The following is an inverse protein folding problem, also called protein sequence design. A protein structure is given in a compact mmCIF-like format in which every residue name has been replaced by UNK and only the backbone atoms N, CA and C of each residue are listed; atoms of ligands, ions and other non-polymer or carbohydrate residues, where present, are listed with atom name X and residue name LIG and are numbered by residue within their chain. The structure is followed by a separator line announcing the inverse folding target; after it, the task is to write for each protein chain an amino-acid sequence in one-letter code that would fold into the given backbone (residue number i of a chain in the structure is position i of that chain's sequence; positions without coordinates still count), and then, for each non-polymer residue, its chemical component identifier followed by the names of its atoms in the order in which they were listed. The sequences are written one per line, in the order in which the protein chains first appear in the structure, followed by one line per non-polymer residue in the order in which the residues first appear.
data_IF_849678300992
#
_entry.id   IF_849678300992
#
_cell.length_a   1.000
_cell.length_b   1.000
_cell.length_c   1.000
_cell.angle_alpha   90.00
_cell.angle_beta   90.00
_cell.angle_gamma   90.00
#
_symmetry.space_group_name_H-M   'P 1'
#
loop_
_entity.id
_entity.type
_entity.pdbx_description
1 polymer ?
#
# COMPACT_ATOMS: atom_id res chain seq x y z
N UNK A 1 28.27 8.97 43.88
CA UNK A 1 27.31 9.76 43.76
C UNK A 1 25.98 8.57 43.61
N UNK A 2 25.03 8.71 44.79
CA UNK A 2 23.52 7.98 44.96
C UNK A 2 22.81 8.29 43.71
N UNK A 3 22.44 7.19 42.61
CA UNK A 3 21.85 7.08 41.30
C UNK A 3 20.23 6.71 41.86
N UNK A 4 19.39 7.54 42.07
CA UNK A 4 18.12 7.22 42.23
C UNK A 4 17.33 6.99 41.27
N UNK A 5 17.46 5.72 40.74
CA UNK A 5 16.77 5.47 38.95
C UNK A 5 15.53 5.33 39.60
N UNK A 6 15.04 6.64 39.47
CA UNK A 6 13.20 7.12 39.02
C UNK A 6 13.29 6.82 37.57
N UNK A 7 13.19 5.33 36.34
CA UNK A 7 13.32 5.50 35.42
C UNK A 7 11.25 6.21 34.78
N UNK A 8 11.15 7.44 34.68
CA UNK A 8 10.17 8.13 34.29
C UNK A 8 9.88 7.96 32.70
N UNK A 9 9.43 6.85 32.45
CA UNK A 9 8.80 6.07 30.49
C UNK A 9 8.14 7.53 30.31
N UNK A 10 8.05 8.56 29.44
CA UNK A 10 7.40 9.35 29.21
C UNK A 10 7.01 8.54 27.60
N UNK A 11 6.23 7.59 27.82
CA UNK A 11 5.05 6.95 26.50
C UNK A 11 4.79 8.05 26.11
N UNK A 12 5.31 8.78 24.74
CA UNK A 12 4.21 9.19 23.65
C UNK A 12 4.04 7.97 22.37
N UNK A 13 3.32 7.04 23.36
CA UNK A 13 2.80 5.82 22.78
C UNK A 13 2.87 4.35 23.68
N UNK A 14 1.83 4.09 24.41
CA UNK A 14 1.76 2.93 24.72
C UNK A 14 2.43 2.18 25.67
N UNK A 15 1.97 1.52 27.01
CA UNK A 15 2.33 0.99 28.24
C UNK A 15 3.42 0.36 27.98
N UNK A 16 4.42 -0.26 28.89
CA UNK A 16 5.38 -1.07 29.56
C UNK A 16 5.50 -1.02 30.74
N UNK A 17 5.13 -2.23 31.79
CA UNK A 17 5.37 -2.05 32.79
C UNK A 17 7.14 -2.72 33.35
N UNK A 18 7.45 -2.34 33.83
CA UNK A 18 9.21 -3.57 34.11
C UNK A 18 9.21 -3.54 35.74
N UNK A 19 9.03 -4.66 36.30
CA UNK A 19 9.51 -5.48 37.36
C UNK A 19 9.75 -6.94 37.50
N UNK A 20 10.95 -6.97 37.86
CA UNK A 20 11.28 -8.53 38.19
C UNK A 20 11.46 -9.23 36.42
N UNK A 21 12.48 -9.72 36.44
CA UNK A 21 12.71 -10.69 34.85
C UNK A 21 12.24 -11.38 34.86
N UNK A 22 11.95 -12.26 33.45
CA UNK A 22 11.79 -13.61 33.04
C UNK A 22 10.63 -14.17 32.41
N UNK A 23 10.29 -13.27 30.78
CA UNK A 23 9.66 -14.29 29.89
C UNK A 23 10.66 -13.99 28.69
N UNK A 24 10.91 -15.31 28.39
CA UNK A 24 11.32 -15.52 26.53
C UNK A 24 10.00 -15.54 25.84
N UNK A 25 9.46 -14.33 25.25
CA UNK A 25 8.26 -13.77 24.55
C UNK A 25 9.14 -14.19 23.16
N UNK A 26 8.93 -15.14 22.58
CA UNK A 26 9.46 -15.54 21.65
C UNK A 26 9.01 -14.08 20.31
N UNK A 27 8.36 -13.13 20.27
CA UNK A 27 7.91 -12.69 19.79
C UNK A 27 8.67 -10.87 20.01
N UNK A 28 9.07 -10.90 21.09
CA UNK A 28 9.32 -9.64 21.80
C UNK A 28 11.53 -9.33 22.20
N UNK A 29 11.30 -7.65 21.33
CA UNK A 29 12.94 -7.42 21.59
C UNK A 29 13.00 -6.73 23.03
N UNK A 30 13.98 -6.98 23.69
CA UNK A 30 13.81 -6.63 25.04
C UNK A 30 14.72 -5.96 25.17
N UNK A 31 14.87 -4.37 25.79
CA UNK A 31 15.90 -3.94 25.50
C UNK A 31 15.65 -2.93 27.46
N UNK A 32 16.78 -3.88 28.16
CA UNK A 32 17.05 -3.22 29.44
C UNK A 32 18.34 -2.39 29.95
N UNK A 33 18.30 -1.58 30.59
CA UNK A 33 19.52 -0.89 31.21
C UNK A 33 19.85 -1.87 32.48
N UNK A 34 20.92 -2.61 32.33
CA UNK A 34 22.32 -3.53 32.72
C UNK A 34 22.87 -2.40 33.79
N UNK A 35 23.63 -1.52 33.56
CA UNK A 35 24.51 -0.67 34.27
C UNK A 35 23.77 1.11 33.88
N UNK A 36 24.03 1.87 34.50
CA UNK A 36 24.16 2.00 36.46
C UNK A 36 22.93 0.84 36.86
N UNK A 37 23.14 -0.02 37.89
CA UNK A 37 22.39 -0.28 38.92
C UNK A 37 21.36 0.78 39.62
N UNK A 38 19.57 -0.14 39.82
CA UNK A 38 19.49 0.65 40.78
C UNK A 38 19.19 1.16 42.25
N UNK A 39 19.48 2.40 42.84
CA UNK A 39 19.74 2.92 43.93
C UNK A 39 21.12 2.29 44.61
N UNK A 40 21.92 2.07 43.63
CA UNK A 40 23.57 2.23 43.75
C UNK A 40 24.35 3.11 43.49
N UNK A 41 25.60 3.31 44.28
CA UNK A 41 26.26 4.37 44.29
C UNK A 41 27.58 4.10 43.68
N UNK A 42 27.85 4.87 42.94
CA UNK A 42 29.61 4.73 41.81
C UNK A 42 30.41 6.15 42.16
N UNK A 43 31.45 5.78 41.88
CA UNK A 43 32.57 6.91 41.75
C UNK A 43 32.60 7.42 40.46
N UNK A 44 33.02 8.81 40.68
CA UNK A 44 32.86 9.89 38.74
C UNK A 44 34.20 9.53 37.94
N UNK A 45 33.83 8.94 37.10
CA UNK A 45 35.09 8.72 35.94
C UNK A 45 34.39 9.64 34.88
N UNK A 46 35.29 10.31 34.15
CA UNK A 46 35.61 11.32 33.37
C UNK A 46 34.66 11.11 32.43
N UNK A 47 34.31 9.62 31.66
CA UNK A 47 33.12 9.19 31.00
C UNK A 47 32.51 8.01 32.09
N UNK A 48 31.45 8.21 32.41
CA UNK A 48 30.27 7.28 33.06
C UNK A 48 29.81 5.95 31.60
N UNK A 49 29.89 4.72 31.91
CA UNK A 49 29.24 4.14 31.08
C UNK A 49 28.00 3.70 31.09
N UNK A 50 27.21 3.76 30.54
CA UNK A 50 25.90 3.33 30.85
C UNK A 50 25.98 2.02 29.49
N UNK A 51 24.88 0.56 30.15
CA UNK A 51 25.30 -0.30 29.31
C UNK A 51 23.51 -0.58 29.33
N UNK A 52 23.03 -1.16 28.18
CA UNK A 52 21.97 -1.81 28.03
C UNK A 52 22.24 -3.21 27.39
N UNK A 53 21.35 -4.50 27.89
CA UNK A 53 21.24 -5.39 27.22
C UNK A 53 20.23 -5.43 26.28
N UNK A 54 20.57 -5.85 24.62
CA UNK A 54 19.29 -6.13 23.94
C UNK A 54 19.00 -7.36 23.95
N UNK A 55 17.89 -8.44 24.11
CA UNK A 55 17.35 -9.77 24.40
C UNK A 55 16.72 -9.55 22.73
N UNK A 56 16.61 -10.98 22.33
CA UNK A 56 16.21 -11.34 21.03
C UNK A 56 16.49 -10.60 19.83
N UNK A 57 17.81 -10.84 19.52
CA UNK A 57 18.65 -9.95 18.34
C UNK A 57 18.15 -10.21 17.12
N UNK A 58 17.85 -11.22 16.93
CA UNK A 58 17.42 -11.31 15.55
C UNK A 58 16.02 -10.47 15.12
N UNK A 59 15.10 -10.18 16.18
CA UNK A 59 14.09 -9.78 15.82
C UNK A 59 14.63 -8.03 16.33
N UNK A 60 15.78 -7.76 16.90
CA UNK A 60 16.13 -6.53 17.59
C UNK A 60 16.92 -6.08 15.85
N UNK A 61 17.35 -6.99 15.24
CA UNK A 61 17.90 -6.28 13.69
C UNK A 61 16.83 -5.51 12.80
N UNK A 62 15.65 -5.80 12.50
CA UNK A 62 15.11 -5.27 12.06
C UNK A 62 13.83 -4.08 12.34
N UNK A 63 14.34 -3.84 13.48
CA UNK A 63 13.57 -2.24 14.02
C UNK A 63 14.51 -1.25 13.79
N UNK A 64 15.56 -1.55 13.43
CA UNK A 64 16.42 -0.66 12.85
C UNK A 64 16.60 0.65 14.34
N UNK A 65 16.18 1.12 15.18
CA UNK A 65 16.07 1.75 16.19
C UNK A 65 17.72 2.08 16.87
N UNK A 66 17.35 3.34 17.25
CA UNK A 66 17.99 4.56 18.60
C UNK A 66 17.71 4.24 20.06
N UNK A 67 19.07 4.23 21.11
CA UNK A 67 18.53 4.82 22.20
C UNK A 67 19.12 6.03 22.58
N UNK A 68 18.30 7.02 22.86
CA UNK A 68 18.29 7.83 23.24
C UNK A 68 18.86 7.95 24.63
N UNK A 69 19.58 8.62 25.40
CA UNK A 69 20.11 8.20 26.97
C UNK A 69 20.44 9.97 27.29
N UNK A 70 19.92 10.14 28.33
CA UNK A 70 20.63 11.79 29.30
C UNK A 70 20.34 11.54 30.89
N UNK A 71 20.93 12.10 31.21
CA UNK A 71 20.86 12.67 32.65
C UNK A 71 20.00 13.57 32.99
N UNK A 72 19.89 14.07 34.21
CA UNK A 72 19.26 15.12 34.91
C UNK A 72 19.84 15.55 36.10
N UNK A 73 19.73 16.03 37.08
CA UNK A 73 20.09 16.75 38.31
C UNK A 73 19.39 16.58 39.03
N UNK A 74 19.08 16.11 40.37
CA UNK A 74 17.95 16.17 41.91
C UNK A 74 17.11 14.94 41.49
N UNK A 75 16.78 14.68 42.50
CA UNK A 75 15.55 13.64 42.71
C UNK A 75 13.79 13.82 41.98
N UNK A 76 13.33 14.97 41.70
CA UNK A 76 12.86 15.80 41.60
C UNK A 76 12.15 16.32 40.10
N UNK A 77 13.23 16.35 39.22
CA UNK A 77 13.38 16.82 37.87
C UNK A 77 13.47 18.11 37.74
N UNK A 78 14.05 19.10 38.78
CA UNK A 78 13.52 20.48 38.81
C UNK A 78 15.09 20.84 38.49
N UNK A 79 16.13 19.76 38.28
CA UNK A 79 17.07 19.67 38.05
C UNK A 79 17.25 19.99 36.64
N UNK A 80 18.10 21.06 35.92
CA UNK A 80 18.17 21.19 34.40
C UNK A 80 19.19 19.77 33.70
N UNK A 81 19.23 19.82 32.48
CA UNK A 81 20.32 18.44 31.94
C UNK A 81 21.73 18.62 32.71
N UNK A 82 22.42 17.77 33.38
CA UNK A 82 23.40 17.51 34.07
C UNK A 82 24.30 16.73 33.75
N UNK A 83 24.80 16.93 32.35
CA UNK A 83 25.70 16.24 31.63
C UNK A 83 24.80 15.95 30.03
N UNK A 84 25.65 15.54 29.22
CA UNK A 84 25.77 15.21 27.97
C UNK A 84 24.47 14.51 27.72
N UNK A 85 23.66 14.28 26.27
CA UNK A 85 23.01 13.46 26.01
C UNK A 85 23.98 12.82 25.07
N UNK A 86 23.07 11.57 24.48
CA UNK A 86 23.61 10.65 23.79
C UNK A 86 22.73 10.05 22.68
N UNK A 87 22.76 9.64 21.35
CA UNK A 87 22.55 8.56 20.55
C UNK A 87 22.71 7.71 20.10
N UNK A 88 22.72 6.70 20.51
CA UNK A 88 23.53 5.45 20.45
C UNK A 88 22.75 4.91 18.77
N UNK A 89 22.91 4.91 17.61
CA UNK A 89 21.87 4.16 16.26
C UNK A 89 22.38 2.84 16.07
N UNK A 90 21.24 1.74 16.08
CA UNK A 90 21.96 0.62 16.30
C UNK A 90 20.81 -0.55 14.87
N UNK A 91 20.82 0.64 14.02
CA UNK A 91 20.40 0.43 12.63
C UNK A 91 21.42 -0.76 12.06
N UNK A 92 22.85 -0.41 12.31
CA UNK A 92 23.82 -1.52 11.47
C UNK A 92 24.58 -1.91 12.08
N UNK A 93 24.07 -2.50 13.22
CA UNK A 93 25.21 -3.21 14.13
C UNK A 93 24.82 -4.62 13.75
N UNK A 94 26.33 -5.35 13.85
CA UNK A 94 26.22 -6.86 13.79
C UNK A 94 25.89 -7.19 15.07
N UNK A 95 25.28 -7.69 15.10
CA UNK A 95 24.55 -8.83 16.47
C UNK A 95 25.82 -9.64 16.76
N UNK A 96 26.78 -9.88 17.97
CA UNK A 96 26.78 -11.01 17.76
C UNK A 96 26.78 -12.30 18.52
N UNK A 97 26.25 -11.61 19.78
CA UNK A 97 25.52 -12.14 20.71
C UNK A 97 24.23 -12.59 21.59
N UNK A 98 23.34 -12.80 22.25
CA UNK A 98 22.08 -12.83 22.73
C UNK A 98 22.26 -12.85 24.28
N UNK A 99 22.02 -12.21 25.14
CA UNK A 99 21.85 -10.28 24.61
C UNK A 99 22.92 -9.89 23.73
N UNK A 100 22.84 -9.22 23.37
CA UNK A 100 24.04 -7.96 22.94
C UNK A 100 23.74 -6.76 23.72
N UNK A 101 25.12 -6.76 23.73
CA UNK A 101 25.60 -5.54 25.12
C UNK A 101 25.93 -4.08 24.16
N UNK A 102 25.06 -3.10 24.52
CA UNK A 102 25.31 -1.66 23.86
C UNK A 102 25.77 -1.03 24.85
N UNK A 103 27.32 -0.54 24.76
CA UNK A 103 27.68 0.97 25.87
C UNK A 103 27.94 1.90 25.01
N UNK A 104 27.35 2.82 26.05
CA UNK A 104 26.99 4.54 25.97
C UNK A 104 28.04 5.06 26.77
N UNK A 105 28.17 6.11 26.80
CA UNK A 105 28.92 6.92 28.17
C UNK A 105 29.01 8.23 27.79
N UNK A 106 28.33 8.54 29.04
CA UNK A 106 28.13 10.22 29.76
C UNK A 106 29.15 11.17 30.36
N UNK A 107 29.39 11.92 30.03
CA UNK A 107 29.80 12.92 30.46
C UNK A 107 29.25 13.59 31.99
N UNK A 108 29.70 13.48 33.32
CA UNK A 108 28.97 13.73 34.09
C UNK A 108 30.16 14.50 34.79
N UNK A 109 30.35 15.34 35.27
CA UNK A 109 31.37 16.60 35.76
C UNK A 109 31.30 16.66 37.67
N UNK A 110 30.44 16.64 37.75
CA UNK A 110 29.67 17.11 39.76
C UNK A 110 29.47 16.03 40.19
N UNK A 111 30.04 16.03 41.52
CA UNK A 111 29.61 15.10 42.08
C UNK A 111 27.98 15.37 42.90
N UNK A 112 26.82 14.59 43.30
CA UNK A 112 25.73 14.43 43.26
C UNK A 112 24.32 13.50 43.05
N UNK A 113 23.79 13.68 43.33
CA UNK A 113 22.41 12.61 42.57
C UNK A 113 21.59 12.78 41.17
N UNK A 114 21.64 11.90 40.90
CA UNK A 114 21.28 11.98 39.19
C UNK A 114 20.09 10.89 39.03
N UNK A 115 19.15 11.58 37.57
CA UNK A 115 18.44 10.10 37.25
C UNK A 115 18.50 10.31 35.79
N UNK A 116 19.03 8.28 35.22
CA UNK A 116 19.22 8.56 34.08
C UNK A 116 17.48 8.19 33.31
N UNK A 117 17.80 8.66 32.33
CA UNK A 117 16.46 8.67 31.07
C UNK A 117 17.27 7.75 29.52
N UNK A 118 16.39 7.13 29.55
CA UNK A 118 16.45 6.17 27.79
C UNK A 118 15.39 6.10 27.50
N UNK A 119 15.16 6.35 26.57
CA UNK A 119 14.11 6.45 25.46
C UNK A 119 14.62 5.60 24.11
N UNK A 120 13.79 4.60 23.57
CA UNK A 120 14.01 3.93 22.65
C UNK A 120 13.66 4.87 21.20
N UNK A 121 14.15 5.33 20.11
CA UNK A 121 13.77 6.04 19.32
C UNK A 121 13.59 4.82 18.07
N UNK A 122 12.72 4.64 17.49
CA UNK A 122 12.34 3.69 16.46
C UNK A 122 12.77 4.99 15.38
N UNK A 123 13.20 4.29 14.22
CA UNK A 123 13.35 5.09 12.49
C UNK A 123 12.10 5.97 12.39
N UNK A 124 11.84 6.62 12.06
CA UNK A 124 9.97 6.97 11.71
C UNK A 124 9.81 6.32 11.01
N UNK A 125 9.12 5.04 11.18
CA UNK A 125 8.52 4.18 10.74
C UNK A 125 7.11 5.53 9.91
N UNK A 126 7.24 4.61 8.07
CA UNK A 126 6.45 5.39 7.48
C UNK A 126 5.10 5.09 8.09
N UNK A 127 4.93 5.12 9.35
CA UNK A 127 3.16 4.46 9.74
C UNK A 127 3.10 3.04 9.41
N UNK A 128 4.26 2.44 9.30
CA UNK A 128 4.37 0.90 8.78
C UNK A 128 3.48 -0.06 10.19
N UNK A 129 2.69 -1.47 9.82
CA UNK A 129 2.55 -2.30 10.80
C UNK A 129 3.99 -3.01 10.82
N UNK A 130 4.07 -3.79 11.91
CA UNK A 130 5.21 -5.04 12.15
C UNK A 130 4.20 -5.91 10.79
N UNK A 131 4.89 -6.38 9.76
CA UNK A 131 3.80 -7.27 8.95
C UNK A 131 4.56 -8.40 9.07
N UNK A 132 3.55 -9.75 8.86
CA UNK A 132 3.80 -11.16 9.05
C UNK A 132 3.46 -11.57 7.63
N UNK A 133 4.58 -12.73 6.71
CA UNK A 133 3.91 -13.27 5.82
C UNK A 133 3.71 -14.68 5.98
N UNK A 134 2.77 -14.99 6.07
CA UNK A 134 1.78 -16.50 6.34
C UNK A 134 2.13 -17.35 5.89
N UNK A 135 2.93 -18.74 6.05
CA UNK A 135 3.13 -19.86 6.23
C UNK A 135 2.86 -21.20 5.17
N UNK A 136 2.90 -21.58 5.09
CA UNK A 136 1.73 -22.93 4.86
C UNK A 136 1.71 -23.76 5.87
N UNK A 137 0.51 -24.24 6.55
CA UNK A 137 0.03 -24.37 8.00
C UNK A 137 0.17 -23.79 8.62
N UNK A 138 -0.08 -22.38 8.60
CA UNK A 138 -0.35 -21.49 10.03
C UNK A 138 -1.70 -21.46 9.87
N UNK A 139 -2.64 -20.74 11.30
CA UNK A 139 -3.65 -20.40 11.56
C UNK A 139 -3.44 -19.29 12.45
N UNK A 140 -4.59 -18.42 12.19
CA UNK A 140 -4.81 -17.49 12.90
C UNK A 140 -4.42 -17.90 14.74
N UNK A 141 -5.20 -19.16 14.72
CA UNK A 141 -4.83 -19.29 16.30
C UNK A 141 -3.26 -19.67 16.83
N UNK A 142 -2.41 -20.24 15.81
CA UNK A 142 -1.44 -20.21 15.96
C UNK A 142 -0.24 -18.98 16.24
N UNK A 143 -0.81 -17.85 15.28
CA UNK A 143 -0.27 -16.65 15.25
C UNK A 143 -0.91 -16.02 15.92
N UNK A 144 -1.65 -15.89 16.49
CA UNK A 144 -2.68 -15.08 18.02
C UNK A 144 -1.50 -15.38 18.72
N UNK A 145 -1.61 -16.78 19.46
CA UNK A 145 -0.86 -17.52 20.61
C UNK A 145 0.81 -16.90 20.71
N UNK A 146 1.22 -17.29 19.32
CA UNK A 146 2.96 -16.70 19.12
C UNK A 146 3.09 -15.36 19.05
N UNK A 147 2.09 -14.46 19.01
CA UNK A 147 2.50 -12.59 19.08
C UNK A 147 1.37 -12.17 20.32
N UNK A 148 0.84 -13.18 20.91
CA UNK A 148 0.03 -12.68 21.95
C UNK A 148 -1.37 -11.52 21.64
N UNK A 149 -1.63 -12.34 20.36
CA UNK A 149 -2.42 -11.27 19.93
C UNK A 149 -3.70 -12.10 20.33
N UNK A 150 -5.30 -11.45 20.19
CA UNK A 150 -6.51 -11.95 19.95
C UNK A 150 -7.04 -12.57 18.22
N UNK A 151 -7.41 -13.21 18.09
CA UNK A 151 -7.61 -13.52 16.66
C UNK A 151 -8.91 -11.98 15.95
N UNK A 152 -10.12 -11.27 16.48
CA UNK A 152 -10.02 -10.15 16.66
C UNK A 152 -9.04 -8.91 16.83
N UNK A 153 -8.44 -8.93 17.02
CA UNK A 153 -6.86 -8.30 17.08
C UNK A 153 -6.06 -8.07 15.94
N UNK A 154 -5.77 -9.29 15.27
CA UNK A 154 -5.50 -9.69 13.57
C UNK A 154 -6.37 -9.29 12.89
N UNK A 155 -7.78 -9.73 13.16
CA UNK A 155 -8.75 -9.18 12.08
C UNK A 155 -8.60 -7.74 11.94
N UNK A 156 -8.70 -6.89 12.91
CA UNK A 156 -8.68 -5.59 13.43
C UNK A 156 -7.40 -4.84 12.49
N UNK A 157 -6.48 -5.46 13.01
CA UNK A 157 -5.05 -4.77 12.41
C UNK A 157 -4.95 -4.74 10.74
N UNK A 158 -5.60 -5.55 10.45
CA UNK A 158 -5.93 -6.29 8.62
C UNK A 158 -7.06 -5.49 7.70
N UNK A 159 -7.36 -4.60 8.73
CA UNK A 159 -8.83 -3.81 7.70
C UNK A 159 -8.47 -3.18 6.69
N UNK A 160 -7.04 -2.71 6.37
CA UNK A 160 -6.52 -1.83 5.61
C UNK A 160 -5.56 -2.96 4.53
N UNK A 161 -5.38 -4.56 4.72
CA UNK A 161 -4.41 -5.15 4.29
C UNK A 161 -5.43 -5.35 3.29
N UNK A 162 -4.34 -5.00 2.06
CA UNK A 162 -4.56 -5.16 0.80
C UNK A 162 -4.82 -7.21 0.00
N UNK A 163 -5.62 -7.65 -0.19
CA UNK A 163 -6.11 -9.22 -0.26
C UNK A 163 -6.51 -10.22 1.17
N UNK A 164 -6.37 -9.19 1.96
CA UNK A 164 -6.87 -9.59 3.31
C UNK A 164 -8.39 -10.33 3.74
N UNK A 165 -8.32 -12.02 3.41
CA UNK A 165 -9.48 -12.97 3.37
C UNK A 165 -9.81 -13.15 4.86
N UNK A 166 -9.34 -12.68 5.90
CA UNK A 166 -9.78 -13.44 7.39
C UNK A 166 -9.16 -14.83 7.34
N UNK A 167 -9.43 -15.17 8.62
CA UNK A 167 -9.07 -16.32 9.21
C UNK A 167 -9.01 -17.59 8.72
N UNK A 168 -10.42 -17.76 7.82
CA UNK A 168 -10.74 -18.98 6.94
C UNK A 168 -11.24 -19.13 5.99
N UNK A 169 -10.16 -19.17 4.89
CA UNK A 169 -9.17 -19.80 4.61
C UNK A 169 -8.24 -18.59 5.56
N UNK A 170 -7.13 -19.14 5.77
CA UNK A 170 -5.81 -17.99 5.95
C UNK A 170 -5.06 -18.36 4.72
N UNK A 171 -4.76 -17.37 3.64
CA UNK A 171 -4.10 -17.89 2.66
C UNK A 171 -2.11 -17.91 2.54
N UNK A 172 -1.76 -19.03 2.83
CA UNK A 172 -0.09 -18.92 2.14
C UNK A 172 -0.01 -17.72 1.57
N UNK A 173 1.10 -17.38 2.33
CA UNK A 173 2.26 -16.08 1.16
C UNK A 173 1.10 -14.69 1.26
N UNK A 174 0.34 -14.49 2.34
CA UNK A 174 -0.33 -13.70 2.55
C UNK A 174 0.59 -12.89 3.16
N UNK A 175 0.94 -11.11 3.73
CA UNK A 175 1.39 -10.29 4.32
C UNK A 175 0.27 -9.70 4.82
N UNK A 176 0.34 -9.75 6.28
CA UNK A 176 -0.63 -9.34 7.65
C UNK A 176 -0.11 -8.33 8.17
N UNK A 177 -0.88 -7.44 9.06
CA UNK A 177 -0.23 -6.73 9.97
C UNK A 177 -0.49 -7.51 11.14
N UNK A 178 0.68 -7.68 12.19
CA UNK A 178 0.74 -7.68 13.94
C UNK A 178 0.64 -6.94 14.52
N UNK A 179 1.06 -5.53 14.33
CA UNK A 179 0.55 -4.45 14.89
C UNK A 179 -0.34 -3.10 13.85
N UNK A 180 -0.46 -2.31 15.03
CA UNK A 180 -0.87 -1.05 14.40
C UNK A 180 0.07 -0.37 13.48
N UNK A 181 -0.25 -0.29 12.62
CA UNK A 181 0.07 0.41 11.26
C UNK A 181 -0.67 0.58 9.76
N UNK A 182 0.07 0.96 9.20
CA UNK A 182 -0.27 0.94 7.68
C UNK A 182 0.68 -0.04 6.33
N UNK A 183 -0.76 -0.95 6.25
CA UNK A 183 0.00 -2.12 5.63
C UNK A 183 1.15 -1.86 4.89
N UNK A 184 1.66 -3.07 4.40
CA UNK A 184 3.26 -2.92 3.45
C UNK A 184 2.29 -2.74 1.97
N UNK A 185 2.76 -1.67 1.39
CA UNK A 185 2.24 -1.68 -0.70
C UNK A 185 2.39 -3.79 -0.97
N UNK A 186 1.23 -4.08 -1.40
CA UNK A 186 1.28 -5.08 -2.18
C UNK A 186 2.22 -5.42 -3.34
N UNK A 187 2.84 -6.56 -3.25
CA UNK A 187 3.94 -6.80 -4.39
C UNK A 187 3.32 -7.13 -5.42
N UNK A 188 4.11 -6.50 -6.59
CA UNK A 188 3.33 -7.18 -7.72
C UNK A 188 3.17 -8.88 -8.39
N UNK A 189 2.66 -8.37 -9.14
CA UNK A 189 1.88 -10.12 -10.02
C UNK A 189 2.00 -10.16 -11.24
N UNK A 190 2.68 -11.09 -11.95
CA UNK A 190 2.68 -11.12 -13.36
C UNK A 190 1.57 -11.22 -13.91
N UNK A 191 1.88 -10.37 -14.97
CA UNK A 191 0.29 -10.32 -16.14
C UNK A 191 -0.89 -9.77 -15.90
N UNK A 192 -0.89 -9.22 -15.09
CA UNK A 192 -1.66 -7.89 -14.13
C UNK A 192 -1.37 -6.47 -15.11
N UNK A 193 -2.89 -5.76 -15.47
CA UNK A 193 -2.39 -5.06 -16.53
C UNK A 193 -3.52 -3.41 -15.67
N UNK A 194 -3.72 -3.59 -14.63
CA UNK A 194 -4.55 -2.51 -13.71
C UNK A 194 -4.39 -2.61 -11.96
N UNK A 195 -4.42 -1.55 -11.53
CA UNK A 195 -4.53 -1.61 -10.06
C UNK A 195 -3.38 -1.57 -8.85
N UNK A 196 -3.18 -1.33 -8.33
CA UNK A 196 -1.42 -1.76 -7.35
C UNK A 196 -0.75 -2.48 -7.66
N UNK A 197 -1.00 -3.81 -8.26
CA UNK A 197 0.11 -4.92 -7.92
C UNK A 197 0.77 -5.04 -9.66
N UNK A 198 0.11 -4.16 -10.42
CA UNK A 198 0.78 -3.77 -11.34
C UNK A 198 2.41 -3.49 -11.42
N UNK A 199 2.68 -4.69 -12.35
CA UNK A 199 4.26 -4.73 -12.84
C UNK A 199 5.27 -3.31 -12.95
N UNK A 200 5.85 -2.71 -11.67
CA UNK A 200 6.38 -1.38 -11.91
C UNK A 200 5.95 -0.13 -10.59
N UNK A 201 4.80 -0.65 -10.50
CA UNK A 201 3.83 0.43 -9.24
C UNK A 201 4.49 0.54 -7.77
N UNK A 202 4.44 1.87 -7.43
CA UNK A 202 4.98 2.60 -6.39
C UNK A 202 3.93 2.95 -5.06
N UNK A 203 4.51 2.81 -3.98
CA UNK A 203 3.41 3.31 -2.88
C UNK A 203 3.30 5.12 -3.26
N UNK A 204 2.19 5.08 -3.21
CA UNK A 204 1.07 6.86 -3.69
C UNK A 204 1.93 7.42 -2.73
N UNK A 205 1.62 8.72 -2.32
CA UNK A 205 1.30 9.89 -1.38
C UNK A 205 0.48 9.18 -0.63
N UNK A 206 0.91 9.55 0.68
CA UNK A 206 -0.39 8.64 2.35
C UNK A 206 -1.41 9.17 2.02
N UNK A 207 -2.26 8.56 1.95
CA UNK A 207 -4.02 8.71 2.02
C UNK A 207 -4.10 8.65 0.74
N UNK A 208 -3.34 8.65 -0.55
CA UNK A 208 -4.49 8.03 -1.91
C UNK A 208 -5.10 6.54 -1.86
N UNK A 209 -5.64 6.54 -2.09
CA UNK A 209 -6.45 5.42 -2.78
C UNK A 209 -5.55 4.34 -3.41
N UNK A 210 -4.82 3.46 -2.83
CA UNK A 210 -3.89 2.43 -4.12
C UNK A 210 -4.91 1.65 -5.02
N UNK A 211 -6.33 1.70 -5.36
CA UNK A 211 -7.15 0.68 -5.88
C UNK A 211 -7.02 1.64 -6.93
N UNK A 212 -7.12 3.00 -7.09
CA UNK A 212 -7.24 3.72 -8.77
C UNK A 212 -5.94 3.59 -9.24
N UNK A 213 -4.68 3.65 -8.73
CA UNK A 213 -3.53 3.21 -9.51
C UNK A 213 -3.77 2.30 -10.54
N UNK A 214 -3.41 2.33 -11.67
CA UNK A 214 -2.69 1.83 -13.11
C UNK A 214 -4.07 2.23 -13.64
N UNK A 215 -5.00 2.87 -13.73
CA UNK A 215 -6.61 2.73 -14.19
C UNK A 215 -6.49 2.35 -15.88
N UNK A 216 -7.63 0.99 -16.31
CA UNK A 216 -7.95 0.62 -16.87
C UNK A 216 -7.94 1.59 -18.58
N UNK A 217 -7.46 1.03 -19.36
CA UNK A 217 -8.02 2.01 -20.80
C UNK A 217 -9.56 1.92 -21.24
N UNK A 218 -10.11 3.33 -21.57
CA UNK A 218 -11.13 3.91 -21.38
C UNK A 218 -11.90 3.83 -20.48
N UNK A 219 -11.76 3.84 -18.89
CA UNK A 219 -12.19 3.67 -17.95
C UNK A 219 -13.32 2.85 -17.84
N UNK A 220 -12.49 1.67 -18.23
CA UNK A 220 -13.50 0.55 -17.48
C UNK A 220 -12.78 0.21 -16.35
N UNK A 221 -13.40 -0.80 -15.63
CA UNK A 221 -13.75 -1.44 -14.37
C UNK A 221 -12.38 -2.26 -14.45
N UNK A 222 -11.42 -2.04 -13.28
CA UNK A 222 -10.38 -2.91 -12.47
C UNK A 222 -10.96 -4.01 -11.98
N UNK A 223 -10.60 -5.51 -11.64
CA UNK A 223 -11.05 -6.11 -10.74
C UNK A 223 -9.84 -6.58 -9.82
N UNK A 224 -10.04 -7.39 -8.64
CA UNK A 224 -9.41 -7.97 -7.58
C UNK A 224 -8.17 -8.73 -7.91
N UNK A 225 -8.13 -8.93 -9.58
CA UNK A 225 -7.22 -9.94 -10.18
C UNK A 225 -6.73 -9.22 -11.41
N UNK A 226 -6.29 -7.52 -11.16
CA UNK A 226 -5.99 -6.71 -11.99
C UNK A 226 -6.07 -6.58 -13.62
N UNK A 227 -7.55 -6.92 -13.77
CA UNK A 227 -7.90 -7.15 -15.36
C UNK A 227 -8.60 -6.06 -15.65
N UNK A 228 -8.81 -5.63 -16.73
CA UNK A 228 -9.49 -4.59 -17.25
C UNK A 228 -11.03 -5.74 -17.60
N UNK A 229 -12.17 -4.85 -17.45
CA UNK A 229 -13.25 -5.40 -18.35
C UNK A 229 -14.45 -4.23 -18.17
N UNK A 230 -15.86 -4.80 -18.91
CA UNK A 230 -16.95 -3.71 -18.86
C UNK A 230 -18.69 -4.43 -18.79
N UNK A 231 -18.33 -5.81 -18.50
CA UNK A 231 -19.32 -7.08 -18.24
C UNK A 231 -19.75 -6.51 -16.54
N UNK A 232 -21.17 -6.72 -16.52
CA UNK A 232 -21.99 -6.60 -15.17
C UNK A 232 -20.91 -7.35 -14.38
N UNK A 233 -20.96 -8.59 -14.25
CA UNK A 233 -20.52 -9.63 -13.46
C UNK A 233 -19.11 -9.05 -13.09
N UNK A 234 -18.28 -8.19 -13.63
CA UNK A 234 -16.80 -7.88 -13.32
C UNK A 234 -17.37 -6.19 -12.83
N UNK A 235 -18.08 -5.27 -12.94
CA UNK A 235 -17.77 -4.13 -12.55
C UNK A 235 -19.11 -3.81 -11.68
N UNK A 236 -19.06 -4.95 -10.62
CA UNK A 236 -19.74 -4.62 -9.25
C UNK A 236 -18.90 -5.02 -8.06
N UNK A 237 -18.89 -3.89 -7.14
CA UNK A 237 -18.50 -3.98 -6.17
C UNK A 237 -19.10 -4.84 -5.34
N UNK A 238 -17.92 -6.26 -5.17
CA UNK A 238 -18.19 -7.40 -3.93
C UNK A 238 -17.40 -7.03 -3.13
N UNK A 239 -16.92 -6.21 -2.44
CA UNK A 239 -16.07 -6.10 -1.59
C UNK A 239 -16.20 -7.08 -0.09
N UNK A 240 -15.41 -7.55 0.79
CA UNK A 240 -15.70 -8.27 1.71
C UNK A 240 -15.26 -7.23 3.29
N UNK A 241 -14.88 -5.97 2.88
CA UNK A 241 -14.02 -4.91 4.08
C UNK A 241 -12.72 -4.67 3.55
N UNK A 242 -11.83 -6.08 3.48
CA UNK A 242 -9.99 -5.47 3.08
C UNK A 242 -10.14 -4.96 1.65
N UNK A 243 -9.32 -4.17 1.12
CA UNK A 243 -9.05 -3.43 0.02
C UNK A 243 -8.78 -4.73 -1.18
N UNK A 244 -8.93 -4.83 -2.39
CA UNK A 244 -8.34 -5.74 -2.87
C UNK A 244 -9.20 -7.39 -2.81
N UNK A 245 -9.82 -7.58 -2.13
CA UNK A 245 -11.08 -8.52 -1.90
C UNK A 245 -12.37 -8.96 -2.59
N UNK A 246 -12.93 -10.38 -2.41
CA UNK A 246 -13.91 -10.43 -3.16
C UNK A 246 -15.16 -11.28 -2.60
N UNK A 247 -16.57 -11.14 -2.30
CA UNK A 247 -17.34 -12.29 -2.09
C UNK A 247 -16.91 -13.79 -3.13
N UNK A 248 -17.21 -15.04 -2.43
CA UNK A 248 -16.86 -16.23 -3.25
C UNK A 248 -17.35 -16.37 -4.44
N UNK A 249 -16.67 -16.57 -5.68
CA UNK A 249 -17.34 -16.48 -7.01
C UNK A 249 -17.67 -15.65 -7.51
N UNK A 250 -17.06 -14.55 -7.27
CA UNK A 250 -17.17 -12.93 -7.90
C UNK A 250 -15.52 -12.15 -8.55
N UNK A 251 -15.97 -11.65 -8.94
CA UNK A 251 -14.45 -10.61 -9.77
C UNK A 251 -14.08 -9.60 -8.62
N UNK A 252 -15.20 -8.95 -8.17
CA UNK A 252 -15.09 -7.69 -7.27
C UNK A 252 -14.44 -6.17 -8.19
N UNK A 253 -15.01 -5.37 -9.04
CA UNK A 253 -14.71 -3.83 -9.20
C UNK A 253 -13.82 -3.33 -7.65
N UNK A 254 -12.72 -3.20 -8.08
CA UNK A 254 -11.49 -2.26 -7.06
C UNK A 254 -11.53 -0.69 -8.05
N UNK A 255 -12.19 -0.28 -9.13
CA UNK A 255 -11.57 0.74 -9.67
C UNK A 255 -12.54 1.29 -11.07
N UNK A 256 -13.11 2.15 -11.11
CA UNK A 256 -14.43 2.78 -11.85
C UNK A 256 -15.20 1.42 -11.81
N UNK A 257 -16.20 1.31 -10.85
CA UNK A 257 -17.26 0.46 -10.85
C UNK A 257 -18.45 1.16 -11.49
N UNK A 258 -19.33 -0.06 -11.81
CA UNK A 258 -20.37 0.25 -12.34
C UNK A 258 -20.54 0.40 -13.91
N UNK A 259 -21.66 0.37 -14.24
CA UNK A 259 -21.75 0.30 -16.20
C UNK A 259 -22.99 1.48 -16.09
N UNK A 260 -22.90 2.75 -15.03
CA UNK A 260 -24.19 3.97 -15.38
C UNK A 260 -23.49 4.95 -16.27
N UNK A 261 -24.30 4.75 -17.20
CA UNK A 261 -24.57 6.51 -17.63
C UNK A 261 -24.09 7.63 -17.08
N UNK A 262 -23.35 7.82 -16.64
CA UNK A 262 -23.13 9.17 -16.11
C UNK A 262 -22.99 10.34 -17.01
N UNK A 263 -23.43 11.40 -16.71
CA UNK A 263 -23.25 12.46 -17.30
C UNK A 263 -22.31 13.60 -16.81
N UNK A 264 -21.12 13.54 -17.36
CA UNK A 264 -20.04 14.35 -16.88
C UNK A 264 -19.57 15.88 -17.50
N UNK A 265 -18.90 16.71 -17.33
CA UNK A 265 -18.73 17.54 -17.57
C UNK A 265 -17.42 17.23 -18.95
N UNK A 266 -17.76 17.46 -19.81
CA UNK A 266 -16.77 17.62 -20.95
C UNK A 266 -16.89 18.33 -22.52
N UNK A 267 -16.23 18.76 -23.36
CA UNK A 267 -15.32 19.13 -24.41
C UNK A 267 -16.62 19.47 -25.37
N UNK A 268 -18.20 19.01 -25.19
CA UNK A 268 -19.22 18.63 -25.79
C UNK A 268 -19.37 17.14 -26.11
N UNK A 269 -21.15 16.67 -26.67
CA UNK A 269 -21.56 16.15 -27.00
C UNK A 269 -20.88 15.47 -28.24
N UNK A 270 -20.67 14.10 -28.41
CA UNK A 270 -19.90 13.04 -30.19
C UNK A 270 -21.59 12.95 -30.07
N UNK A 271 -21.93 13.48 -31.87
CA UNK A 271 -22.95 12.50 -32.14
C UNK A 271 -22.38 11.69 -33.34
N UNK A 272 -22.19 10.54 -33.34
CA UNK A 272 -21.89 9.51 -33.80
C UNK A 272 -22.55 8.91 -35.28
N UNK A 273 -22.92 8.97 -36.28
CA UNK A 273 -23.53 8.04 -37.21
C UNK A 273 -22.85 6.89 -38.12
N UNK A 274 -23.67 5.99 -38.63
CA UNK A 274 -23.00 4.83 -39.44
C UNK A 274 -23.63 4.84 -40.50
N UNK A 275 -22.86 5.24 -41.34
CA UNK A 275 -23.36 5.21 -42.79
C UNK A 275 -22.92 3.69 -43.80
N UNK A 276 -24.21 3.07 -43.88
CA UNK A 276 -23.85 1.65 -44.37
C UNK A 276 -24.14 1.92 -46.15
N UNK A 277 -23.03 1.61 -46.62
CA UNK A 277 -22.57 1.97 -48.13
C UNK A 277 -23.07 1.16 -49.08
N UNK A 278 -23.26 0.17 -48.59
CA UNK A 278 -24.09 -1.20 -49.19
C UNK A 278 -25.70 -0.88 -49.83
N UNK A 279 -25.82 0.31 -48.75
CA UNK A 279 -27.49 0.14 -48.97
C UNK A 279 -28.15 1.13 -50.35
N UNK A 280 -26.98 1.41 -50.80
CA UNK A 280 -27.39 2.31 -52.02
C UNK A 280 -27.82 1.29 -53.02
N UNK A 281 -27.68 -0.35 -53.08
CA UNK A 281 -28.21 -1.55 -53.49
C UNK A 281 -29.83 -2.07 -53.44
N UNK A 282 -30.51 -1.32 -52.26
CA UNK A 282 -31.47 -1.50 -52.13
C UNK A 282 -32.42 -0.60 -53.59
N UNK A 283 -33.74 -1.41 -53.11
CA UNK A 283 -34.79 -1.05 -54.47
C UNK A 283 -35.58 0.25 -53.50
N UNK A 284 -35.65 0.57 -52.10
CA UNK A 284 -35.83 1.96 -51.36
C UNK A 284 -35.31 2.25 -50.10
N UNK A 285 -35.46 2.62 -49.66
CA UNK A 285 -34.74 3.27 -48.22
C UNK A 285 -32.95 3.48 -48.36
N UNK A 286 -32.85 3.94 -49.35
CA UNK A 286 -31.53 3.96 -49.37
C UNK A 286 -31.22 5.77 -49.65
N UNK A 287 -29.74 5.93 -49.06
CA UNK A 287 -29.21 7.35 -49.43
C UNK A 287 -27.82 7.68 -49.38
N UNK A 288 -27.86 8.45 -50.18
CA UNK A 288 -26.41 8.48 -51.27
C UNK A 288 -25.36 9.47 -49.74
N UNK A 289 -24.57 9.28 -49.72
CA UNK A 289 -23.14 10.05 -48.73
C UNK A 289 -23.60 11.39 -48.48
N UNK A 290 -23.46 12.11 -49.81
CA UNK A 290 -23.98 13.47 -50.00
C UNK A 290 -25.01 13.89 -49.33
N UNK A 291 -26.14 13.14 -49.12
CA UNK A 291 -27.56 13.44 -48.52
C UNK A 291 -27.49 13.27 -47.24
N UNK A 292 -26.18 12.75 -46.67
CA UNK A 292 -26.27 12.99 -44.82
C UNK A 292 -26.63 14.47 -44.55
N UNK A 293 -27.56 14.59 -43.45
CA UNK A 293 -27.49 15.94 -42.88
C UNK A 293 -26.23 16.33 -41.77
N UNK A 294 -24.91 16.82 -42.38
CA UNK A 294 -23.81 16.69 -41.81
C UNK A 294 -24.11 17.28 -40.35
N UNK A 295 -25.15 18.15 -40.30
CA UNK A 295 -25.21 19.23 -39.00
C UNK A 295 -25.81 18.96 -38.16
N UNK A 296 -26.35 17.50 -37.81
CA UNK A 296 -26.39 16.91 -36.91
C UNK A 296 -25.43 15.51 -36.27
N UNK A 297 -24.65 15.61 -36.76
CA UNK A 297 -23.77 14.52 -36.28
C UNK A 297 -22.34 15.38 -36.51
N UNK A 298 -21.11 14.73 -35.47
CA UNK A 298 -19.77 15.09 -35.32
C UNK A 298 -18.27 14.07 -35.62
N UNK A 299 -19.15 12.81 -36.23
CA UNK A 299 -18.42 11.84 -37.10
C UNK A 299 -19.36 10.87 -37.99
N UNK A 300 -18.42 10.86 -38.82
CA UNK A 300 -19.76 9.59 -39.55
C UNK A 300 -18.62 8.67 -39.97
N UNK A 301 -18.72 7.27 -39.15
CA UNK A 301 -18.51 5.83 -39.61
C UNK A 301 -18.98 5.80 -41.32
N UNK A 302 -18.15 5.04 -42.08
CA UNK A 302 -18.33 4.92 -43.57
C UNK A 302 -18.05 3.04 -42.93
N UNK A 303 -19.26 2.34 -43.03
CA UNK A 303 -19.88 0.75 -43.12
C UNK A 303 -19.78 0.04 -44.29
N UNK A 304 -19.66 -0.91 -44.47
CA UNK A 304 -18.04 -1.36 -44.22
C UNK A 304 -16.58 -1.03 -45.58
N UNK A 305 -15.44 -1.45 -44.60
CA UNK A 305 -14.64 -1.51 -44.94
C UNK A 305 -13.60 -2.83 -44.45
N UNK A 306 -13.11 -3.80 -45.47
CA UNK A 306 -12.29 -5.04 -45.35
C UNK A 306 -10.71 -5.11 -45.54
N UNK A 307 -10.19 -6.02 -44.94
CA UNK A 307 -8.81 -6.10 -45.69
C UNK A 307 -8.69 -7.42 -46.72
N UNK A 308 -8.11 -7.53 -47.72
CA UNK A 308 -7.91 -8.47 -48.35
C UNK A 308 -6.92 -9.12 -48.23
N UNK A 309 -6.84 -10.42 -48.81
CA UNK A 309 -5.53 -11.35 -48.35
C UNK A 309 -3.73 -10.61 -48.65
N UNK A 310 -3.78 -9.24 -49.63
CA UNK A 310 -3.09 -8.16 -49.47
C UNK A 310 -2.51 -7.68 -48.20
N UNK A 311 -3.60 -7.77 -47.67
CA UNK A 311 -3.96 -5.87 -46.51
C UNK A 311 -4.06 -4.85 -47.32
N UNK A 312 -4.32 -4.87 -48.31
CA UNK A 312 -4.98 -3.60 -48.86
C UNK A 312 -6.58 -3.38 -48.32
N UNK A 313 -6.72 -2.20 -48.61
CA UNK A 313 -8.25 -1.92 -47.86
C UNK A 313 -9.24 -2.15 -49.31
N UNK A 314 -10.25 -2.43 -49.12
CA UNK A 314 -10.90 -2.63 -49.98
C UNK A 314 -12.67 -1.93 -49.38
N UNK A 315 -13.37 -1.26 -49.86
CA UNK A 315 -14.65 -0.53 -49.39
C UNK A 315 -15.99 -1.16 -50.29
N UNK A 316 -15.91 -2.57 -50.33
CA UNK A 316 -17.15 -3.03 -51.13
C UNK A 316 -17.28 -3.25 -52.57
N UNK A 317 -18.47 -3.05 -53.18
CA UNK A 317 -18.54 -3.75 -54.53
C UNK A 317 -17.98 -2.02 -55.21
N UNK A 318 -18.44 -2.16 -56.29
CA UNK A 318 -18.73 -0.95 -57.48
C UNK A 318 -19.77 0.43 -56.86
N UNK A 319 -20.65 -0.04 -56.43
CA UNK A 319 -21.30 0.68 -55.82
C UNK A 319 -21.14 1.46 -54.39
N UNK A 320 -21.03 0.38 -53.13
CA UNK A 320 -19.89 0.79 -52.29
C UNK A 320 -18.66 1.31 -52.54
N UNK A 321 -18.05 1.58 -53.79
CA UNK A 321 -16.36 2.07 -54.05
C UNK A 321 -17.15 3.81 -54.62
N UNK A 322 -18.48 3.66 -55.40
CA UNK A 322 -19.10 4.83 -55.46
C UNK A 322 -19.27 5.50 -54.09
N UNK A 323 -19.57 5.19 -53.28
CA UNK A 323 -20.50 5.73 -52.03
C UNK A 323 -19.20 6.04 -50.86
N UNK A 324 -18.16 5.22 -51.33
CA UNK A 324 -16.94 5.88 -50.75
C UNK A 324 -16.55 7.17 -51.17
N UNK A 325 -16.22 7.30 -52.28
CA UNK A 325 -16.04 8.48 -53.29
C UNK A 325 -16.80 9.58 -53.06
N UNK A 326 -18.08 9.82 -52.42
CA UNK A 326 -18.72 10.82 -52.61
C UNK A 326 -18.99 10.82 -51.29
N UNK A 327 -18.79 10.05 -49.99
CA UNK A 327 -17.99 9.97 -48.62
C UNK A 327 -16.92 10.76 -48.61
N UNK A 328 -16.16 10.80 -49.26
CA UNK A 328 -14.81 11.41 -48.91
C UNK A 328 -14.83 12.97 -49.66
N UNK A 329 -16.42 13.38 -50.11
CA UNK A 329 -16.14 14.87 -50.43
C UNK A 329 -17.19 15.14 -48.93
N UNK A 330 -17.76 14.56 -48.32
CA UNK A 330 -18.46 15.10 -46.97
C UNK A 330 -17.15 16.21 -46.20
N UNK A 331 -17.92 17.51 -45.54
CA UNK A 331 -17.09 18.41 -45.16
C UNK A 331 -17.37 18.57 -43.49
N UNK A 332 -16.58 19.40 -42.90
CA UNK A 332 -17.58 20.42 -42.08
C UNK A 332 -17.71 18.71 -40.79
N UNK A 333 -17.24 17.95 -40.65
CA UNK A 333 -17.62 16.15 -39.62
C UNK A 333 -16.31 15.50 -39.72
N UNK A 334 -15.82 14.63 -38.79
CA UNK A 334 -14.81 13.60 -39.43
C UNK A 334 -15.31 12.37 -39.47
N UNK A 335 -14.64 11.97 -41.02
CA UNK A 335 -14.87 10.99 -41.74
C UNK A 335 -14.27 9.88 -41.00
N UNK A 336 -14.29 8.80 -40.63
CA UNK A 336 -14.04 7.60 -40.24
C UNK A 336 -14.22 6.72 -40.94
N UNK A 337 -13.30 5.31 -41.28
CA UNK A 337 -13.09 4.24 -42.42
C UNK A 337 -13.87 2.87 -41.15
N UNK A 338 -14.63 2.82 -41.24
CA UNK A 338 -14.73 1.27 -40.08
C UNK A 338 -14.71 0.18 -40.84
N UNK A 339 -14.13 -0.58 -39.88
CA UNK A 339 -13.31 -2.14 -40.59
C UNK A 339 -14.03 -3.15 -40.04
N UNK A 340 -14.39 -4.27 -40.71
CA UNK A 340 -15.21 -5.02 -40.41
C UNK A 340 -17.34 -5.57 -40.46
N UNK A 341 -17.77 -5.34 -39.60
CA UNK A 341 -19.31 -5.26 -40.15
C UNK A 341 -20.18 -6.54 -40.69
#
# INVERSE_FOLDING_TARGET
MPLFSRVVLSLVGSLAYFGATVADAAGVAEIGVVFPRINETYALTDWFPVVFAVQNTQLAENLAFSIYTLVRTGPNLDGGLAGGETIRHLKDVNYTSDPYLVYTYLKIVDEGSYQLFATIILPPSYGLCFSYKVKAGDSCDAIAAEYTLTIDQIKNLNKKTWGWSGCQPLYAEAIICLSTGTPPFPAPIPNVVCGPQKAGSTPPPAGSNIADLNSCPLNACCNIWGQCNVTKDFCVDTNTGPPGTAKPNTYNCISNCCLDVIQRDGNGAMKVAYFQSYEISRKCLYQDALQINISKYTHIHFGFSTLISSYEVQVGDTLSSYQFNEFKHIKNTKKILFFGG
#
